data_IF_862817662516
#
_entry.id   IF_862817662516
#
_cell.length_a   1.000
_cell.length_b   1.000
_cell.length_c   1.000
_cell.angle_alpha   90.00
_cell.angle_beta   90.00
_cell.angle_gamma   90.00
#
_symmetry.space_group_name_H-M   'P 1'
#
loop_
_entity.id
_entity.type
_entity.pdbx_description
1 polymer ?
#
# COMPACT_ATOMS: atom_id res chain seq x y z
N UNK A 1 -26.40 29.72 -35.25
CA UNK A 1 -26.42 31.07 -35.22
C UNK A 1 -25.14 31.26 -35.45
N UNK A 2 -25.00 31.57 -37.28
CA UNK A 2 -24.60 33.19 -37.43
C UNK A 2 -23.75 34.12 -36.89
N UNK A 3 -22.52 34.08 -37.70
CA UNK A 3 -22.18 34.86 -38.98
C UNK A 3 -20.18 34.73 -38.43
N UNK A 4 -19.73 34.58 -40.32
CA UNK A 4 -20.28 35.36 -41.54
C UNK A 4 -20.16 36.96 -41.40
N UNK A 5 -18.59 37.43 -41.71
CA UNK A 5 -18.38 38.77 -42.05
C UNK A 5 -16.95 38.44 -43.29
N UNK A 6 -17.70 39.52 -43.96
CA UNK A 6 -16.65 39.79 -45.34
C UNK A 6 -15.83 41.46 -45.36
N UNK A 7 -14.97 41.36 -46.11
CA UNK A 7 -14.81 42.19 -46.67
C UNK A 7 -14.09 43.37 -46.94
N UNK A 8 -13.47 44.51 -47.20
CA UNK A 8 -13.16 45.47 -47.90
C UNK A 8 -12.71 46.47 -47.17
N UNK A 9 -11.65 47.36 -47.85
CA UNK A 9 -11.92 48.32 -48.75
C UNK A 9 -10.27 48.88 -49.31
N UNK A 10 -9.62 48.78 -50.07
CA UNK A 10 -8.84 49.88 -50.91
C UNK A 10 -8.89 51.00 -50.88
N UNK A 11 -7.84 52.09 -49.74
CA UNK A 11 -7.23 53.34 -50.36
C UNK A 11 -6.01 53.85 -50.77
N UNK A 12 -6.00 53.76 -52.28
CA UNK A 12 -4.36 54.52 -52.41
C UNK A 12 -4.56 56.10 -52.35
N UNK A 13 -3.60 56.35 -51.62
CA UNK A 13 -3.34 58.12 -52.18
C UNK A 13 -2.06 58.28 -52.28
N UNK A 14 -1.62 58.81 -53.85
CA UNK A 14 -0.18 59.25 -54.26
C UNK A 14 -0.18 60.36 -53.76
N UNK A 15 0.85 61.05 -52.54
CA UNK A 15 1.28 62.04 -52.91
C UNK A 15 3.31 61.86 -53.29
N UNK A 16 3.18 62.55 -54.42
CA UNK A 16 4.78 62.88 -54.98
C UNK A 16 4.79 64.64 -54.53
N UNK A 17 6.34 64.58 -53.75
CA UNK A 17 6.70 66.37 -54.19
C UNK A 17 8.04 65.90 -53.57
N UNK A 18 8.63 66.12 -54.45
CA UNK A 18 10.75 66.15 -53.99
C UNK A 18 11.10 67.20 -53.32
N UNK A 19 11.94 67.45 -52.66
CA UNK A 19 13.51 68.39 -53.16
C UNK A 19 14.49 67.56 -52.01
N UNK A 20 15.85 67.38 -52.34
CA UNK A 20 17.13 68.16 -52.09
C UNK A 20 17.80 68.07 -50.58
N UNK A 21 18.64 68.22 -49.91
CA UNK A 21 19.90 67.79 -50.18
C UNK A 21 20.12 67.71 -48.87
N UNK A 22 21.68 66.39 -48.84
CA UNK A 22 23.01 67.18 -48.50
C UNK A 22 23.89 65.95 -48.21
N UNK A 23 24.57 65.34 -49.13
CA UNK A 23 25.77 64.35 -49.13
C UNK A 23 26.87 65.26 -48.16
N UNK A 24 26.77 64.94 -46.56
CA UNK A 24 27.46 65.27 -45.37
C UNK A 24 27.93 63.67 -44.77
N UNK A 25 29.42 63.64 -46.36
CA UNK A 25 30.10 62.22 -45.75
C UNK A 25 30.92 62.35 -44.06
N UNK A 26 30.22 62.78 -43.43
CA UNK A 26 30.62 62.04 -41.89
C UNK A 26 30.67 61.00 -41.62
N UNK A 27 32.22 60.59 -41.75
CA UNK A 27 32.96 59.29 -41.38
C UNK A 27 32.72 59.96 -39.91
N UNK A 28 32.28 59.37 -39.50
CA UNK A 28 31.74 59.29 -37.96
C UNK A 28 32.38 57.47 -37.48
N UNK A 29 33.61 58.16 -37.30
CA UNK A 29 34.58 57.03 -35.96
C UNK A 29 33.23 56.45 -35.20
N UNK A 30 32.95 54.89 -35.75
CA UNK A 30 32.25 54.34 -34.61
C UNK A 30 32.17 54.67 -33.11
N UNK A 31 31.69 55.47 -32.11
CA UNK A 31 32.38 55.48 -30.46
C UNK A 31 32.06 54.14 -30.93
N UNK A 32 33.15 53.54 -29.96
CA UNK A 32 32.90 52.29 -29.31
C UNK A 32 31.72 51.80 -28.59
N UNK A 33 30.79 51.23 -28.74
CA UNK A 33 29.78 51.10 -28.08
C UNK A 33 30.38 50.67 -26.60
N UNK A 34 30.11 51.07 -25.93
CA UNK A 34 29.95 50.65 -24.25
C UNK A 34 29.15 49.56 -23.60
N UNK A 35 29.35 48.38 -23.38
CA UNK A 35 29.32 47.03 -23.40
C UNK A 35 28.12 47.02 -21.79
N UNK A 36 27.52 46.37 -22.02
CA UNK A 36 26.66 46.46 -20.58
C UNK A 36 27.25 45.07 -19.75
N UNK A 37 27.24 44.89 -18.71
CA UNK A 37 27.06 43.59 -17.64
C UNK A 37 25.71 43.46 -16.95
N UNK A 38 25.31 42.06 -17.05
CA UNK A 38 23.86 41.55 -16.73
C UNK A 38 24.36 40.66 -15.74
N UNK A 39 24.33 40.82 -14.23
CA UNK A 39 24.39 40.13 -13.04
C UNK A 39 22.76 39.11 -12.79
N UNK A 40 22.97 38.25 -12.57
CA UNK A 40 21.64 37.64 -11.84
C UNK A 40 22.32 37.33 -9.53
N UNK A 41 21.54 37.63 -9.03
CA UNK A 41 21.42 37.38 -7.84
C UNK A 41 22.06 35.85 -7.46
N UNK A 42 21.03 34.84 -8.18
CA UNK A 42 21.34 33.34 -8.24
C UNK A 42 21.15 33.01 -9.81
N UNK A 43 22.00 31.80 -10.01
CA UNK A 43 22.10 30.97 -11.44
C UNK A 43 21.13 30.16 -11.58
N UNK A 44 20.62 29.79 -9.89
CA UNK A 44 19.71 28.28 -9.46
C UNK A 44 18.18 28.49 -8.97
N UNK A 45 16.91 28.12 -9.39
CA UNK A 45 16.12 28.56 -8.51
C UNK A 45 15.19 27.50 -8.88
N UNK A 46 14.19 27.99 -7.69
CA UNK A 46 12.80 27.05 -8.10
C UNK A 46 11.49 27.69 -8.36
N UNK A 47 10.89 26.87 -9.30
CA UNK A 47 9.37 27.67 -9.30
C UNK A 47 8.65 28.07 -9.19
N UNK A 48 8.27 29.78 -8.70
CA UNK A 48 7.68 30.46 -8.40
C UNK A 48 8.69 31.26 -7.39
N UNK A 49 10.01 31.15 -7.07
CA UNK A 49 10.65 31.95 -6.34
C UNK A 49 11.90 32.92 -7.41
N UNK A 50 11.52 34.35 -6.80
CA UNK A 50 12.16 35.34 -7.88
C UNK A 50 13.84 35.66 -7.90
N UNK A 51 14.01 35.88 -9.11
CA UNK A 51 15.17 36.38 -9.62
C UNK A 51 15.17 37.24 -9.96
N UNK A 52 16.35 38.06 -9.52
CA UNK A 52 16.82 39.89 -9.51
C UNK A 52 17.89 39.47 -10.28
N UNK A 53 17.67 40.59 -11.64
CA UNK A 53 19.16 40.91 -12.39
C UNK A 53 19.46 42.09 -12.25
N UNK A 54 20.60 42.82 -12.20
CA UNK A 54 21.40 44.00 -12.22
C UNK A 54 22.23 44.20 -13.14
N UNK A 55 21.79 45.31 -13.97
CA UNK A 55 22.36 46.01 -15.13
C UNK A 55 23.84 46.77 -15.04
N UNK A 56 25.08 46.69 -15.03
CA UNK A 56 25.65 47.54 -14.64
C UNK A 56 26.72 48.07 -16.22
N UNK A 57 27.13 49.45 -16.45
CA UNK A 57 27.92 49.88 -16.98
C UNK A 57 29.16 50.31 -16.57
N UNK A 58 30.61 50.23 -16.66
CA UNK A 58 31.76 50.24 -16.08
C UNK A 58 32.02 50.21 -14.15
N UNK A 59 31.21 48.91 -14.40
CA UNK A 59 30.71 48.92 -12.65
C UNK A 59 29.44 49.53 -11.78
N UNK A 60 29.34 50.66 -13.10
CA UNK A 60 27.88 51.40 -11.97
C UNK A 60 26.46 50.81 -12.21
N UNK A 61 25.80 51.03 -11.59
CA UNK A 61 24.52 50.08 -11.64
C UNK A 61 24.10 51.00 -12.29
N UNK A 62 22.80 50.37 -13.53
CA UNK A 62 22.25 51.40 -14.54
C UNK A 62 20.43 51.08 -14.11
N UNK A 63 19.48 51.97 -14.50
CA UNK A 63 18.17 51.35 -14.40
C UNK A 63 17.94 51.85 -15.74
N UNK A 64 18.06 52.10 -16.14
CA UNK A 64 17.09 52.52 -17.94
C UNK A 64 17.68 51.88 -18.99
N UNK A 65 18.29 49.98 -18.31
CA UNK A 65 18.39 49.21 -18.95
C UNK A 65 17.43 47.78 -19.15
N UNK A 66 17.12 47.52 -20.30
CA UNK A 66 16.07 46.38 -20.46
C UNK A 66 16.48 44.76 -20.48
N UNK A 67 16.31 44.66 -19.30
CA UNK A 67 16.36 42.81 -19.44
C UNK A 67 15.45 41.94 -20.03
N UNK A 68 16.09 41.17 -21.33
CA UNK A 68 15.27 40.56 -21.95
C UNK A 68 15.14 39.21 -21.99
N UNK A 69 14.57 37.64 -21.83
CA UNK A 69 14.33 36.25 -22.10
C UNK A 69 14.60 36.16 -23.39
N UNK A 70 15.92 35.61 -23.85
CA UNK A 70 16.10 35.30 -25.23
C UNK A 70 15.22 34.68 -26.24
N UNK A 71 14.12 34.03 -25.65
CA UNK A 71 12.95 32.92 -26.33
C UNK A 71 11.53 33.60 -25.67
N UNK A 72 12.04 34.90 -24.91
CA UNK A 72 10.60 35.47 -24.17
C UNK A 72 10.18 36.87 -24.33
N UNK A 73 9.41 37.52 -23.24
CA UNK A 73 9.05 39.08 -23.03
C UNK A 73 10.45 39.72 -22.26
N UNK A 74 10.27 40.65 -22.63
CA UNK A 74 11.09 41.82 -21.87
C UNK A 74 10.38 41.64 -20.56
N UNK A 75 11.64 42.08 -19.38
CA UNK A 75 11.01 41.56 -18.09
C UNK A 75 11.04 43.70 -17.75
N UNK A 76 9.46 43.31 -16.58
CA UNK A 76 9.56 45.02 -16.53
C UNK A 76 10.33 46.08 -15.27
N UNK A 77 10.65 44.66 -14.39
CA UNK A 77 11.04 45.00 -13.01
C UNK A 77 12.50 44.82 -13.09
N UNK A 78 13.33 44.51 -13.81
CA UNK A 78 14.40 43.52 -13.53
C UNK A 78 14.07 42.43 -12.67
N UNK A 79 13.22 41.87 -12.06
CA UNK A 79 13.05 40.57 -11.47
C UNK A 79 12.19 39.71 -12.57
N UNK A 80 12.17 38.53 -11.89
CA UNK A 80 11.27 37.29 -12.82
C UNK A 80 11.23 36.42 -12.20
N UNK A 81 10.00 35.62 -12.08
CA UNK A 81 9.44 34.34 -11.57
C UNK A 81 8.93 33.77 -12.63
N UNK A 82 9.95 32.59 -12.69
CA UNK A 82 9.65 31.34 -13.41
C UNK A 82 8.27 30.35 -12.73
N UNK A 83 7.06 30.75 -13.91
CA UNK A 83 6.08 29.42 -13.59
C UNK A 83 6.74 27.92 -14.21
N UNK A 84 7.40 27.79 -15.10
CA UNK A 84 7.64 26.18 -14.97
C UNK A 84 9.53 26.11 -14.89
N UNK A 85 9.81 24.49 -15.18
CA UNK A 85 11.08 24.19 -14.85
C UNK A 85 11.66 24.22 -16.32
N UNK A 86 13.14 24.38 -16.43
CA UNK A 86 13.80 24.62 -17.42
C UNK A 86 15.26 25.18 -17.06
N UNK A 87 15.65 25.78 -18.68
CA UNK A 87 16.93 26.72 -18.33
C UNK A 87 16.27 27.78 -19.59
N UNK A 88 16.63 28.99 -19.00
CA UNK A 88 16.42 30.10 -18.82
C UNK A 88 17.63 30.97 -19.57
N UNK A 89 17.90 31.82 -20.66
CA UNK A 89 18.46 32.54 -21.23
C UNK A 89 18.48 34.17 -21.11
N UNK A 90 19.24 34.84 -20.68
CA UNK A 90 18.92 36.49 -20.47
C UNK A 90 20.15 37.02 -20.96
N UNK A 91 19.14 38.31 -21.41
CA UNK A 91 20.47 39.36 -21.97
C UNK A 91 19.79 40.68 -21.66
N UNK A 92 20.55 41.91 -21.34
CA UNK A 92 20.52 43.13 -21.51
C UNK A 92 20.63 43.89 -22.28
N UNK A 93 19.81 45.12 -22.98
CA UNK A 93 20.02 46.00 -23.86
C UNK A 93 19.50 47.15 -23.52
N UNK A 94 20.14 47.92 -24.03
CA UNK A 94 20.51 49.48 -24.04
C UNK A 94 21.00 50.30 -25.51
N UNK A 95 19.51 51.67 -25.42
CA UNK A 95 19.86 52.07 -27.05
C UNK A 95 21.02 52.77 -27.09
N UNK A 96 22.14 52.63 -28.05
CA UNK A 96 23.47 53.23 -28.00
C UNK A 96 24.66 52.43 -27.39
N UNK A 97 24.08 51.32 -26.99
CA UNK A 97 25.27 50.22 -26.00
C UNK A 97 25.43 49.15 -26.76
N UNK A 98 26.31 48.30 -26.61
CA UNK A 98 26.33 46.59 -26.96
C UNK A 98 25.41 46.36 -25.78
N UNK A 99 24.97 44.60 -26.38
CA UNK A 99 24.01 43.99 -25.65
C UNK A 99 25.02 43.55 -24.46
N UNK A 100 24.44 43.14 -23.11
CA UNK A 100 25.57 42.23 -22.08
C UNK A 100 25.78 41.56 -22.37
N UNK A 101 26.84 40.24 -21.18
CA UNK A 101 26.55 39.22 -21.53
C UNK A 101 25.59 38.19 -21.09
N UNK A 102 25.35 37.04 -21.51
CA UNK A 102 24.05 35.84 -21.50
C UNK A 102 24.29 35.43 -19.84
N UNK A 103 23.21 35.11 -19.14
CA UNK A 103 23.14 34.35 -17.82
C UNK A 103 21.69 33.43 -18.40
N UNK A 104 22.70 32.23 -17.91
CA UNK A 104 21.19 31.50 -17.72
C UNK A 104 21.00 30.84 -16.59
N UNK A 105 20.04 30.62 -16.46
CA UNK A 105 18.80 30.31 -14.96
C UNK A 105 18.48 29.25 -14.85
N UNK A 106 18.53 28.37 -14.38
CA UNK A 106 18.46 26.85 -14.36
C UNK A 106 17.00 26.43 -12.93
N UNK A 107 15.74 26.54 -13.21
CA UNK A 107 14.74 26.48 -12.20
C UNK A 107 14.27 24.84 -12.34
N UNK A 108 14.51 24.50 -11.14
CA UNK A 108 14.00 23.44 -10.69
C UNK A 108 12.26 23.64 -10.18
N UNK A 109 11.61 22.03 -10.34
CA UNK A 109 10.14 22.30 -9.35
C UNK A 109 10.90 21.63 -8.31
N UNK A 110 10.15 22.15 -7.19
CA UNK A 110 10.65 22.10 -5.60
C UNK A 110 9.86 20.28 -5.73
N UNK A 111 10.82 20.14 -5.33
CA UNK A 111 10.15 17.89 -4.87
C UNK A 111 9.57 17.89 -3.43
N UNK A 112 8.33 17.19 -3.61
CA UNK A 112 7.36 16.73 -2.82
C UNK A 112 7.65 15.53 -2.02
N UNK A 113 7.69 15.94 -0.61
CA UNK A 113 8.12 14.65 -0.10
C UNK A 113 6.35 13.51 -0.07
N UNK A 114 7.26 11.98 -0.39
CA UNK A 114 6.57 10.87 0.05
C UNK A 114 5.97 10.66 1.05
N UNK A 115 4.78 10.27 1.66
CA UNK A 115 4.38 9.56 3.06
C UNK A 115 3.91 8.41 2.39
N UNK A 116 4.39 7.19 3.40
CA UNK A 116 3.89 5.79 3.18
C UNK A 116 3.24 5.55 4.67
N UNK A 117 2.48 4.60 4.20
CA UNK A 117 1.59 4.17 5.27
C UNK A 117 1.32 2.57 5.43
N UNK A 118 1.07 1.67 6.12
CA UNK A 118 0.48 0.63 5.93
C UNK A 118 -0.48 0.17 6.77
N UNK A 119 -1.33 -1.03 6.41
CA UNK A 119 -2.60 -1.34 6.93
C UNK A 119 -2.34 -1.80 8.16
N UNK A 120 -1.33 -2.53 8.54
CA UNK A 120 -0.36 -2.89 9.77
C UNK A 120 1.52 -2.72 9.36
N UNK A 121 1.34 -2.18 10.92
CA UNK A 121 2.60 -2.40 11.42
C UNK A 121 3.40 -3.50 12.52
N UNK A 122 2.64 -4.09 12.90
CA UNK A 122 3.06 -5.34 13.34
C UNK A 122 2.48 -6.48 12.66
N UNK A 123 3.27 -7.62 11.97
CA UNK A 123 2.37 -8.70 11.70
C UNK A 123 3.13 -10.09 11.93
N UNK A 124 2.61 -10.88 11.43
CA UNK A 124 2.78 -12.41 11.71
C UNK A 124 3.77 -12.82 10.59
N UNK A 125 5.14 -13.55 10.42
CA UNK A 125 5.49 -14.06 9.62
C UNK A 125 4.76 -14.79 8.69
N UNK A 126 4.82 -14.29 6.53
CA UNK A 126 3.66 -14.94 6.59
C UNK A 126 2.47 -14.25 6.32
N UNK A 127 2.04 -12.84 7.05
CA UNK A 127 1.16 -12.37 6.72
C UNK A 127 1.19 -11.34 5.88
N UNK A 128 0.30 -10.86 4.81
CA UNK A 128 0.59 -9.92 3.59
C UNK A 128 0.35 -8.03 4.53
N UNK A 129 1.29 -7.57 4.01
CA UNK A 129 1.21 -5.90 4.50
C UNK A 129 1.19 -5.33 3.32
N UNK A 130 0.10 -4.74 3.31
CA UNK A 130 -0.39 -3.23 2.46
C UNK A 130 0.03 -2.01 2.56
N UNK A 131 0.86 -1.29 1.25
CA UNK A 131 1.35 -0.35 1.20
C UNK A 131 0.77 1.08 0.35
N UNK A 132 0.27 1.92 0.89
CA UNK A 132 -0.19 3.51 0.39
C UNK A 132 1.03 4.13 0.58
N UNK A 133 0.72 4.72 -0.59
CA UNK A 133 2.00 6.04 -0.66
C UNK A 133 1.45 7.42 -1.54
N UNK A 134 1.13 8.33 -0.44
CA UNK A 134 0.79 9.72 -1.06
C UNK A 134 1.69 10.70 -1.26
N UNK A 135 1.42 11.56 -1.96
CA UNK A 135 1.81 13.50 -1.73
C UNK A 135 0.77 14.12 -2.03
N UNK A 136 1.27 15.37 -1.39
CA UNK A 136 0.20 16.23 -1.25
C UNK A 136 -1.44 15.44 -1.42
N UNK A 137 -1.93 14.72 -0.44
CA UNK A 137 -3.06 13.86 0.23
C UNK A 137 -3.35 12.77 -1.48
N UNK A 138 -2.79 13.25 -2.64
CA UNK A 138 -3.01 12.57 -3.80
C UNK A 138 -2.44 11.21 -3.79
N UNK A 139 -2.75 10.22 -3.93
CA UNK A 139 -2.30 8.49 -4.04
C UNK A 139 -1.55 8.22 -5.28
N UNK A 140 -0.23 7.77 -5.04
CA UNK A 140 0.98 7.56 -6.02
C UNK A 140 0.92 6.00 -6.16
N UNK A 141 0.63 5.55 -7.74
CA UNK A 141 0.71 3.96 -7.60
C UNK A 141 2.20 3.31 -8.95
N UNK A 142 3.10 4.29 -9.00
CA UNK A 142 3.93 3.60 -9.70
C UNK A 142 5.26 4.10 -8.93
N UNK A 143 5.30 3.50 -7.58
CA UNK A 143 6.60 3.67 -6.56
C UNK A 143 7.42 2.60 -6.66
N UNK A 144 8.58 2.82 -5.87
CA UNK A 144 9.51 1.21 -5.47
C UNK A 144 9.41 1.71 -3.86
N UNK A 145 9.36 0.62 -3.22
CA UNK A 145 9.76 0.05 -1.91
C UNK A 145 10.78 -0.79 -1.45
N UNK A 146 11.44 0.15 -0.64
CA UNK A 146 12.63 -0.27 -0.70
C UNK A 146 12.87 -0.84 1.28
N UNK A 147 13.09 -2.20 1.32
CA UNK A 147 13.59 -2.69 2.87
C UNK A 147 14.64 -2.21 2.63
N UNK A 148 15.15 -1.69 3.94
CA UNK A 148 16.61 -1.42 4.20
C UNK A 148 17.51 -2.86 4.69
N UNK A 149 18.68 -2.38 4.18
CA UNK A 149 19.58 -3.79 3.90
C UNK A 149 19.04 -5.10 3.06
N UNK A 150 18.08 -5.17 2.54
CA UNK A 150 17.10 -6.06 1.51
C UNK A 150 16.81 -5.24 0.36
N UNK A 151 16.10 -6.36 -0.47
CA UNK A 151 15.86 -6.26 -1.90
C UNK A 151 14.65 -5.50 -1.91
N UNK A 152 14.53 -4.46 -3.31
CA UNK A 152 13.65 -3.67 -3.76
C UNK A 152 12.22 -4.38 -3.95
N UNK A 153 11.56 -3.86 -3.70
CA UNK A 153 9.82 -4.71 -4.00
C UNK A 153 9.08 -3.20 -5.09
N UNK A 154 8.62 -4.07 -6.01
CA UNK A 154 8.06 -3.45 -7.60
C UNK A 154 6.68 -3.62 -7.14
N UNK A 155 6.23 -3.87 -6.03
CA UNK A 155 4.74 -4.16 -5.54
C UNK A 155 4.46 -2.84 -4.33
N UNK A 156 3.21 -2.65 -4.47
CA UNK A 156 2.40 -2.54 -3.18
C UNK A 156 2.12 -2.79 -1.41
N UNK A 157 2.20 -4.53 -1.93
CA UNK A 157 2.12 -5.41 -1.34
C UNK A 157 4.16 -6.12 -1.09
N UNK A 158 3.95 -6.71 0.47
CA UNK A 158 4.82 -7.20 1.11
C UNK A 158 4.29 -8.61 1.82
N UNK A 159 5.31 -9.55 1.66
CA UNK A 159 4.72 -10.83 2.41
C UNK A 159 6.37 -11.23 3.32
N UNK A 160 6.23 -10.82 4.57
CA UNK A 160 7.91 -11.04 5.17
C UNK A 160 7.87 -12.88 5.10
N UNK A 161 8.85 -13.05 5.05
CA UNK A 161 9.50 -14.54 5.77
C UNK A 161 10.11 -14.68 6.57
N UNK A 162 10.72 -13.47 7.33
CA UNK A 162 11.92 -13.94 8.30
C UNK A 162 11.02 -12.61 9.44
N UNK A 163 11.79 -13.21 10.57
CA UNK A 163 11.30 -12.19 12.23
C UNK A 163 12.16 -10.80 11.94
N UNK A 164 11.63 -9.95 12.71
CA UNK A 164 12.67 -8.90 13.12
C UNK A 164 11.94 -7.61 12.77
N UNK A 165 12.42 -6.05 13.11
CA UNK A 165 12.15 -5.14 12.72
C UNK A 165 12.83 -4.64 11.38
N UNK A 166 11.70 -3.95 10.49
CA UNK A 166 11.99 -4.01 9.22
C UNK A 166 11.78 -2.51 9.10
N UNK A 167 12.62 -1.56 8.40
CA UNK A 167 12.35 0.21 8.01
C UNK A 167 12.52 -0.37 6.50
N UNK A 168 10.90 0.61 5.92
CA UNK A 168 10.63 0.72 4.52
C UNK A 168 10.28 1.98 3.93
N UNK A 169 10.87 2.16 2.84
CA UNK A 169 11.08 3.15 2.69
C UNK A 169 10.60 3.20 0.96
N UNK A 170 9.32 4.26 0.46
CA UNK A 170 8.92 4.62 -0.70
C UNK A 170 9.87 5.43 -1.39
N UNK A 171 10.51 5.54 -2.51
CA UNK A 171 11.21 6.33 -3.57
C UNK A 171 10.08 5.90 -5.23
N UNK A 172 10.47 7.65 -5.89
CA UNK A 172 9.76 7.84 -6.53
C UNK A 172 10.56 8.78 -7.72
N UNK A 173 10.94 8.58 -8.69
CA UNK A 173 11.66 10.09 -9.50
C UNK A 173 10.46 11.56 -9.62
N UNK A 174 11.24 12.32 -8.99
CA UNK A 174 11.03 13.60 -9.17
C UNK A 174 10.49 14.15 -7.82
N UNK A 175 10.00 13.22 -6.84
CA UNK A 175 10.18 12.88 -5.07
C UNK A 175 11.46 13.01 -4.25
N UNK A 176 10.78 13.71 -3.09
CA UNK A 176 11.54 13.25 -2.34
C UNK A 176 11.09 11.87 -1.60
N UNK A 177 12.20 11.02 -1.43
CA UNK A 177 12.24 9.44 -0.40
C UNK A 177 11.25 9.81 0.65
N UNK A 178 10.30 8.42 1.20
CA UNK A 178 9.40 8.67 2.64
C UNK A 178 10.39 8.43 3.54
N UNK A 179 9.83 9.11 4.44
CA UNK A 179 10.43 8.55 5.96
C UNK A 179 10.74 7.09 6.13
N UNK A 180 11.36 6.44 7.31
CA UNK A 180 11.13 5.18 7.02
C UNK A 180 9.78 5.03 7.91
N UNK A 181 9.17 4.02 7.55
CA UNK A 181 8.36 3.09 8.13
C UNK A 181 8.81 1.91 8.75
N UNK A 182 8.64 1.82 10.24
CA UNK A 182 8.53 0.38 11.01
C UNK A 182 7.45 -0.44 10.84
N UNK A 183 8.07 -1.57 10.43
CA UNK A 183 7.34 -2.64 10.51
C UNK A 183 7.86 -4.09 11.11
N UNK A 184 7.32 -4.76 12.73
CA UNK A 184 7.82 -5.56 13.18
C UNK A 184 7.18 -6.69 12.38
N UNK A 185 8.15 -7.63 12.17
CA UNK A 185 7.53 -9.09 12.19
C UNK A 185 7.91 -10.08 13.36
N UNK A 186 6.91 -10.55 13.40
CA UNK A 186 7.04 -11.53 15.08
C UNK A 186 7.08 -12.98 14.16
N UNK A 187 7.32 -13.94 15.04
CA UNK A 187 7.74 -15.34 14.66
C UNK A 187 6.36 -16.00 14.21
N UNK A 188 5.90 -16.56 13.43
CA UNK A 188 4.24 -17.09 13.39
C UNK A 188 4.00 -18.30 14.24
N UNK A 189 4.04 -17.68 15.22
CA UNK A 189 3.70 -18.65 16.39
C UNK A 189 2.56 -20.05 15.91
N UNK A 190 3.21 -20.88 15.50
CA UNK A 190 2.25 -22.20 15.32
C UNK A 190 1.95 -22.78 16.61
N UNK A 191 1.15 -22.39 16.74
CA UNK A 191 0.34 -22.34 18.18
C UNK A 191 -0.03 -23.72 18.33
N UNK A 192 0.80 -24.63 18.49
CA UNK A 192 0.77 -26.12 18.29
C UNK A 192 -0.56 -26.06 19.82
N UNK A 193 -1.85 -27.13 19.56
CA UNK A 193 -2.36 -27.22 20.05
C UNK A 193 -1.77 -28.29 21.70
N UNK A 194 -1.83 -27.72 22.35
CA UNK A 194 -1.39 -28.04 23.82
C UNK A 194 -2.60 -28.95 24.87
N UNK A 195 -2.50 -29.81 24.85
CA UNK A 195 -3.33 -30.59 26.13
C UNK A 195 -2.70 -31.63 26.29
N UNK A 196 -4.50 -32.38 27.53
CA UNK A 196 -4.13 -33.51 27.81
C UNK A 196 -5.05 -34.23 27.59
N UNK A 197 -4.78 -35.87 27.30
CA UNK A 197 -6.15 -36.42 27.10
C UNK A 197 -5.79 -37.60 26.08
N UNK A 198 -6.55 -38.87 25.99
CA UNK A 198 -6.68 -39.61 25.57
C UNK A 198 -8.25 -40.32 24.92
N UNK A 199 -8.00 -41.06 24.09
CA UNK A 199 -9.35 -42.41 23.79
C UNK A 199 -8.58 -43.97 23.69
N UNK A 200 -10.36 -44.34 24.14
CA UNK A 200 -10.10 -45.85 24.12
C UNK A 200 -11.13 -46.74 22.81
N UNK A 201 -10.25 -47.22 22.34
CA UNK A 201 -11.21 -48.03 21.46
C UNK A 201 -10.89 -49.39 20.98
N UNK A 202 -11.41 -50.36 21.49
CA UNK A 202 -11.55 -51.68 21.32
C UNK A 202 -10.29 -51.94 22.25
N UNK A 203 -10.63 -51.90 23.87
CA UNK A 203 -9.45 -52.13 24.80
C UNK A 203 -8.33 -51.66 24.46
N UNK A 204 -8.06 -50.61 23.73
CA UNK A 204 -6.60 -50.35 23.22
C UNK A 204 -6.88 -48.43 23.69
N UNK A 205 -5.59 -48.12 24.34
CA UNK A 205 -5.70 -46.40 24.97
C UNK A 205 -4.77 -45.78 23.69
N UNK A 206 -5.46 -44.81 23.19
CA UNK A 206 -4.79 -43.71 22.16
C UNK A 206 -4.68 -42.29 22.93
N UNK A 207 -2.88 -41.89 23.12
CA UNK A 207 -2.65 -40.12 23.70
C UNK A 207 -3.61 -39.07 22.06
N UNK A 208 -3.61 -38.54 22.55
CA UNK A 208 -4.31 -37.33 22.10
C UNK A 208 -3.04 -36.12 21.69
N UNK A 209 -2.62 -36.24 21.26
CA UNK A 209 -0.95 -35.41 20.53
C UNK A 209 -1.72 -34.17 19.10
N UNK A 210 -2.70 -34.51 18.84
CA UNK A 210 -3.09 -33.10 18.53
C UNK A 210 -4.62 -33.02 18.41
N UNK A 211 -4.86 -31.87 18.17
CA UNK A 211 -6.62 -31.48 18.40
C UNK A 211 -6.89 -30.48 17.31
N UNK A 212 -8.03 -30.27 16.48
CA UNK A 212 -8.42 -29.31 15.82
C UNK A 212 -9.81 -29.22 15.60
N UNK A 213 -10.43 -28.21 15.78
CA UNK A 213 -11.95 -27.41 15.80
C UNK A 213 -12.00 -27.04 14.40
N UNK A 214 -12.63 -27.67 13.59
CA UNK A 214 -12.66 -27.00 12.21
C UNK A 214 -14.12 -26.59 11.80
N UNK A 215 -14.85 -25.24 11.89
CA UNK A 215 -15.59 -24.23 11.23
C UNK A 215 -15.92 -25.42 9.49
N UNK A 216 -16.76 -25.94 9.51
CA UNK A 216 -16.82 -26.93 8.24
C UNK A 216 -17.48 -25.81 7.29
N UNK A 217 -18.25 -24.94 8.04
CA UNK A 217 -19.38 -24.54 6.93
C UNK A 217 -21.02 -23.83 7.77
N UNK A 218 -22.10 -22.97 7.28
CA UNK A 218 -22.96 -22.27 7.51
C UNK A 218 -23.78 -22.96 7.00
N UNK A 219 -24.94 -23.46 7.04
CA UNK A 219 -26.25 -23.61 6.56
C UNK A 219 -26.85 -22.45 6.43
N UNK A 220 -27.71 -21.31 5.09
CA UNK A 220 -28.21 -20.55 5.10
C UNK A 220 -29.90 -20.80 5.19
N UNK A 221 -30.27 -22.18 5.91
CA UNK A 221 -31.82 -22.69 5.97
C UNK A 221 -32.77 -21.36 7.18
N UNK A 222 -33.86 -21.84 6.85
CA UNK A 222 -34.56 -21.18 8.15
C UNK A 222 -34.29 -21.04 9.82
N UNK A 223 -33.08 -21.88 9.99
CA UNK A 223 -32.90 -21.97 10.99
C UNK A 223 -31.05 -22.04 10.97
N UNK A 224 -30.49 -21.38 10.31
CA UNK A 224 -29.20 -21.43 10.61
C UNK A 224 -28.39 -22.22 11.55
N UNK A 225 -27.06 -23.21 10.99
CA UNK A 225 -26.87 -24.04 11.79
C UNK A 225 -25.42 -24.10 11.32
N UNK A 226 -24.51 -24.22 12.16
CA UNK A 226 -22.83 -23.79 12.48
C UNK A 226 -22.43 -25.24 12.12
N UNK A 227 -21.66 -26.24 11.40
CA UNK A 227 -21.25 -27.46 11.03
C UNK A 227 -19.49 -27.24 11.55
N UNK A 228 -19.27 -28.46 12.51
CA UNK A 228 -18.33 -28.44 13.10
C UNK A 228 -17.76 -29.86 12.76
N UNK A 229 -16.04 -29.97 12.73
CA UNK A 229 -15.73 -31.28 13.53
C UNK A 229 -14.72 -31.14 13.88
N UNK A 230 -14.36 -31.80 15.11
CA UNK A 230 -13.46 -32.08 15.68
C UNK A 230 -12.32 -33.33 15.86
N UNK A 231 -11.27 -32.64 15.50
CA UNK A 231 -9.82 -34.05 15.31
C UNK A 231 -9.54 -34.12 16.03
N UNK A 232 -9.44 -35.42 17.30
CA UNK A 232 -8.69 -35.50 18.01
C UNK A 232 -7.41 -37.10 17.65
N UNK A 233 -6.38 -36.59 17.33
CA UNK A 233 -5.60 -38.02 16.84
C UNK A 233 -4.14 -38.10 17.45
N UNK A 234 -4.20 -39.68 17.56
CA UNK A 234 -2.91 -39.96 18.10
C UNK A 234 -1.79 -40.26 17.21
N UNK A 235 -0.85 -39.33 17.08
CA UNK A 235 0.36 -39.37 15.82
C UNK A 235 1.06 -40.51 16.25
N UNK A 236 1.18 -40.96 17.17
CA UNK A 236 2.53 -41.84 16.78
C UNK A 236 1.83 -43.51 16.48
N UNK A 237 0.42 -43.54 16.57
CA UNK A 237 -0.09 -44.56 16.26
C UNK A 237 -1.06 -44.67 15.02
N UNK A 238 -0.96 -43.04 14.61
CA UNK A 238 -1.99 -42.70 13.03
C UNK A 238 -3.15 -43.13 13.97
N UNK A 239 -4.06 -43.08 14.50
CA UNK A 239 -5.28 -43.16 14.48
C UNK A 239 -5.53 -41.78 15.21
N UNK A 240 -7.39 -41.37 14.48
CA UNK A 240 -8.48 -40.39 14.42
C UNK A 240 -9.47 -40.78 15.01
N UNK A 241 -9.89 -39.41 15.93
CA UNK A 241 -11.43 -39.90 16.11
C UNK A 241 -11.94 -38.47 15.36
N UNK A 242 -13.03 -38.44 14.54
CA UNK A 242 -13.90 -37.21 14.19
C UNK A 242 -14.81 -37.10 14.66
N UNK A 243 -15.27 -35.82 15.16
CA UNK A 243 -16.74 -36.01 15.83
C UNK A 243 -16.74 -34.78 15.25
N UNK A 244 -17.77 -35.09 14.36
CA UNK A 244 -18.68 -33.72 13.72
C UNK A 244 -20.05 -33.70 14.19
N UNK A 245 -20.34 -32.22 14.13
CA UNK A 245 -21.82 -31.68 15.40
C UNK A 245 -22.22 -30.09 14.55
N UNK A 246 -23.58 -30.22 15.32
CA UNK A 246 -23.95 -28.43 14.47
C UNK A 246 -24.25 -27.75 15.90
N UNK A 247 -24.21 -26.52 15.60
CA UNK A 247 -24.63 -25.56 16.91
C UNK A 247 -25.14 -24.57 16.12
N UNK A 248 -26.16 -23.39 16.93
CA UNK A 248 -27.11 -22.81 16.31
C UNK A 248 -26.10 -21.41 15.59
N UNK A 249 -26.66 -21.05 14.05
CA UNK A 249 -25.86 -19.74 13.92
C UNK A 249 -27.30 -18.66 13.94
N UNK A 250 -26.84 -17.65 13.31
CA UNK A 250 -27.33 -16.44 13.11
C UNK A 250 -27.21 -15.50 11.96
N UNK A 251 -28.17 -15.18 11.23
CA UNK A 251 -28.13 -14.42 10.02
C UNK A 251 -27.52 -13.01 10.34
N UNK A 252 -26.60 -12.28 10.50
CA UNK A 252 -26.61 -10.51 10.94
C UNK A 252 -26.95 -9.80 9.97
N UNK A 253 -27.48 -8.42 10.52
CA UNK A 253 -28.05 -7.37 9.30
C UNK A 253 -27.30 -7.07 7.62
N UNK A 254 -26.16 -7.26 7.82
CA UNK A 254 -25.51 -7.20 7.00
C UNK A 254 -25.65 -8.54 5.62
N UNK A 255 -26.50 -9.50 6.38
CA UNK A 255 -25.91 -11.28 5.84
C UNK A 255 -24.51 -11.73 5.65
N UNK A 256 -24.23 -11.58 6.66
CA UNK A 256 -23.16 -11.84 7.70
C UNK A 256 -23.63 -13.41 8.57
N UNK A 257 -22.76 -14.30 8.18
CA UNK A 257 -23.52 -15.81 9.75
C UNK A 257 -22.69 -15.45 10.58
N UNK A 258 -23.35 -15.22 12.14
CA UNK A 258 -22.18 -15.63 13.22
C UNK A 258 -22.63 -16.95 13.68
N UNK A 259 -22.23 -17.30 14.70
CA UNK A 259 -22.09 -18.66 15.20
C UNK A 259 -21.72 -18.86 16.63
N UNK A 260 -22.24 -19.66 17.27
CA UNK A 260 -21.94 -20.32 19.00
C UNK A 260 -21.10 -21.07 19.42
N UNK A 261 -20.13 -20.73 19.99
CA UNK A 261 -18.86 -22.01 20.31
C UNK A 261 -19.88 -23.40 20.93
N UNK A 262 -19.01 -24.40 20.44
CA UNK A 262 -19.49 -25.41 20.75
C UNK A 262 -19.90 -25.79 22.31
N UNK A 263 -20.68 -26.13 22.69
CA UNK A 263 -20.79 -26.54 24.18
C UNK A 263 -22.02 -27.76 24.12
N UNK A 264 -22.01 -28.53 25.66
CA UNK A 264 -22.85 -29.29 25.92
C UNK A 264 -24.43 -29.18 26.10
N UNK A 265 -24.57 -27.98 25.87
CA UNK A 265 -26.04 -27.34 25.98
C UNK A 265 -26.74 -26.92 24.56
N UNK A 266 -25.40 -26.78 23.30
CA UNK A 266 -26.05 -26.30 22.11
C UNK A 266 -25.34 -27.14 20.71
N UNK A 267 -25.25 -28.31 21.52
CA UNK A 267 -24.52 -29.45 20.12
C UNK A 267 -25.52 -30.47 19.74
N UNK A 268 -25.93 -30.46 18.88
CA UNK A 268 -26.63 -31.03 17.83
C UNK A 268 -26.11 -32.21 16.71
N UNK A 269 -26.89 -33.12 16.49
CA UNK A 269 -26.25 -33.89 15.40
C UNK A 269 -24.89 -34.40 14.79
N UNK A 270 -24.72 -35.49 16.35
CA UNK A 270 -23.43 -35.91 16.90
C UNK A 270 -23.06 -37.13 15.68
N UNK A 271 -22.06 -36.67 15.17
CA UNK A 271 -21.57 -38.52 14.67
C UNK A 271 -20.19 -37.99 14.64
N UNK A 272 -19.59 -39.90 14.83
CA UNK A 272 -18.23 -40.16 15.51
C UNK A 272 -17.62 -40.88 14.28
N UNK A 273 -16.53 -40.91 13.95
CA UNK A 273 -15.47 -41.77 12.93
C UNK A 273 -14.47 -42.22 13.55
N UNK A 274 -14.14 -43.20 13.60
CA UNK A 274 -12.59 -43.71 13.92
C UNK A 274 -11.93 -43.95 12.87
N UNK A 275 -10.91 -42.77 12.39
CA UNK A 275 -9.80 -43.50 11.09
C UNK A 275 -8.69 -43.67 11.28
N UNK A 276 -8.26 -44.66 10.68
CA UNK A 276 -6.76 -45.15 10.51
C UNK A 276 -6.39 -44.55 9.48
N UNK A 277 -5.66 -43.25 9.70
CA UNK A 277 -5.05 -42.25 8.61
C UNK A 277 -4.07 -42.78 7.72
N UNK A 278 -3.46 -43.92 8.25
CA UNK A 278 -2.20 -44.49 7.21
C UNK A 278 -2.90 -45.01 5.66
N UNK A 279 -4.23 -45.58 6.13
CA UNK A 279 -4.98 -46.35 5.16
C UNK A 279 -6.23 -46.05 4.72
N UNK A 280 -6.07 -43.72 5.18
CA UNK A 280 -7.08 -43.52 5.37
C UNK A 280 -8.63 -44.32 5.20
N UNK A 281 -8.75 -45.18 5.84
CA UNK A 281 -10.18 -45.88 5.94
C UNK A 281 -10.62 -45.90 7.48
N UNK A 282 -12.29 -45.77 7.18
CA UNK A 282 -13.21 -45.29 8.31
C UNK A 282 -13.11 -46.74 8.98
N UNK A 283 -12.64 -47.00 10.18
CA UNK A 283 -12.63 -48.15 10.79
C UNK A 283 -13.83 -48.26 11.28
N UNK A 284 -14.56 -47.29 12.11
CA UNK A 284 -16.06 -47.75 12.68
C UNK A 284 -16.52 -46.02 12.56
N UNK A 285 -17.81 -46.53 13.01
CA UNK A 285 -18.92 -45.00 12.70
C UNK A 285 -20.16 -45.21 14.01
N UNK A 286 -20.45 -44.16 14.82
CA UNK A 286 -21.18 -44.29 15.70
C UNK A 286 -22.46 -42.70 15.19
N UNK A 287 -23.50 -42.98 15.12
CA UNK A 287 -24.92 -41.80 14.31
C UNK A 287 -26.02 -41.63 15.62
N UNK A 288 -25.53 -42.88 16.77
CA UNK A 288 -26.57 -42.89 17.81
C UNK A 288 -25.82 -43.44 19.19
N UNK A 289 -25.99 -43.00 20.47
CA UNK A 289 -25.71 -43.84 21.78
C UNK A 289 -24.30 -42.46 22.12
N UNK A 290 -24.05 -41.08 21.24
CA UNK A 290 -22.98 -40.84 21.71
C UNK A 290 -23.60 -39.79 23.01
N UNK A 291 -23.38 -39.43 24.10
CA UNK A 291 -23.06 -38.95 25.42
C UNK A 291 -21.87 -37.83 24.76
N UNK A 292 -22.18 -36.44 24.90
CA UNK A 292 -20.92 -35.39 25.05
C UNK A 292 -20.90 -34.68 26.27
N UNK A 293 -19.88 -34.09 26.73
CA UNK A 293 -19.37 -32.91 27.70
C UNK A 293 -18.68 -32.14 26.90
N UNK A 294 -19.02 -31.00 26.43
CA UNK A 294 -18.27 -29.99 25.61
C UNK A 294 -18.08 -28.52 26.35
N UNK A 295 -17.02 -28.10 26.44
CA UNK A 295 -16.81 -26.34 26.66
C UNK A 295 -15.53 -25.70 25.79
N UNK A 296 -15.80 -25.20 25.25
CA UNK A 296 -15.02 -24.34 24.05
C UNK A 296 -15.10 -22.60 24.70
N UNK A 297 -13.82 -22.29 24.62
CA UNK A 297 -13.38 -20.76 24.70
C UNK A 297 -13.67 -19.85 23.68
N UNK A 298 -13.66 -18.55 23.77
CA UNK A 298 -13.73 -17.70 22.38
C UNK A 298 -12.17 -18.24 21.60
N UNK A 299 -12.02 -18.18 20.15
CA UNK A 299 -11.21 -18.30 19.34
C UNK A 299 -9.77 -16.95 19.51
N UNK A 300 -8.68 -17.19 19.58
CA UNK A 300 -8.00 -16.51 19.75
C UNK A 300 -6.80 -15.46 18.68
N UNK A 301 -6.57 -15.09 19.14
CA UNK A 301 -5.34 -14.15 17.81
C UNK A 301 -4.73 -15.67 16.55
N UNK A 302 -4.63 -15.72 17.21
CA UNK A 302 -3.65 -17.22 17.09
C UNK A 302 -4.08 -18.28 16.31
N UNK A 303 -5.67 -17.87 16.04
CA UNK A 303 -6.73 -19.12 15.92
C UNK A 303 -6.49 -20.34 16.70
N UNK A 304 -6.24 -20.33 18.44
CA UNK A 304 -6.30 -20.97 19.37
C UNK A 304 -7.77 -20.81 20.09
N UNK A 305 -8.58 -22.51 20.33
CA UNK A 305 -9.62 -22.87 21.21
C UNK A 305 -9.24 -23.01 22.47
N UNK A 306 -9.31 -22.16 23.49
CA UNK A 306 -9.29 -23.03 24.92
C UNK A 306 -10.27 -24.10 24.89
N UNK A 307 -10.08 -25.88 25.62
CA UNK A 307 -11.06 -26.57 25.38
C UNK A 307 -11.29 -27.77 26.26
N UNK A 308 -12.69 -28.26 26.67
CA UNK A 308 -12.24 -29.72 27.14
C UNK A 308 -13.52 -29.88 26.41
N UNK A 309 -13.48 -31.46 26.04
CA UNK A 309 -14.40 -32.38 25.66
C UNK A 309 -14.41 -33.49 26.04
N UNK A 310 -15.30 -34.52 26.38
CA UNK A 310 -15.81 -36.02 26.42
C UNK A 310 -16.99 -36.58 25.72
N UNK A 311 -16.58 -37.54 25.34
CA UNK A 311 -17.24 -38.60 24.66
C UNK A 311 -17.73 -39.94 25.17
N UNK A 312 -18.41 -40.07 25.14
CA UNK A 312 -18.84 -41.87 25.91
C UNK A 312 -19.94 -42.29 24.79
N UNK A 313 -19.57 -43.64 23.82
CA UNK A 313 -20.60 -44.34 23.62
C UNK A 313 -20.17 -46.02 24.55
N UNK A 314 -21.38 -46.32 24.77
CA UNK A 314 -21.59 -48.10 25.47
C UNK A 314 -21.09 -48.98 24.38
N UNK A 315 -21.38 -48.46 22.76
CA UNK A 315 -20.76 -49.84 21.94
C UNK A 315 -20.49 -48.98 20.53
N UNK A 316 -19.04 -48.89 20.58
CA UNK A 316 -18.49 -48.72 19.14
C UNK A 316 -17.92 -49.90 19.27
N UNK A 317 -17.73 -50.56 18.03
CA UNK A 317 -16.79 -52.09 17.53
C UNK A 317 -17.20 -53.10 18.59
N UNK A 318 -18.39 -53.25 19.19
CA UNK A 318 -18.64 -54.20 20.09
C UNK A 318 -17.83 -54.04 21.61
N UNK A 319 -17.65 -53.34 22.20
CA UNK A 319 -16.86 -52.07 22.62
C UNK A 319 -17.38 -50.99 23.47
N UNK A 320 -17.75 -50.49 24.63
CA UNK A 320 -17.33 -48.97 24.80
C UNK A 320 -16.33 -48.09 24.48
N UNK A 321 -16.49 -47.01 23.97
CA UNK A 321 -15.56 -45.81 23.47
C UNK A 321 -15.79 -45.06 24.51
N UNK A 322 -14.36 -44.32 24.74
CA UNK A 322 -14.54 -43.09 25.58
C UNK A 322 -13.33 -41.94 25.28
N UNK A 323 -13.50 -41.06 25.20
CA UNK A 323 -12.48 -40.03 24.71
C UNK A 323 -12.51 -38.48 25.86
N UNK A 324 -11.35 -38.37 26.38
CA UNK A 324 -11.73 -37.26 27.23
C UNK A 324 -10.36 -36.28 26.42
N UNK A 325 -10.39 -34.87 26.37
CA UNK A 325 -9.47 -33.86 26.37
C UNK A 325 -10.21 -32.72 27.03
N UNK A 326 -8.41 -32.05 27.43
CA UNK A 326 -8.39 -30.74 28.10
C UNK A 326 -7.54 -29.83 27.62
N UNK A 327 -7.45 -28.94 26.69
CA UNK A 327 -6.51 -28.13 26.79
C UNK A 327 -6.89 -27.00 25.47
N UNK A 328 -5.96 -26.98 23.86
CA UNK A 328 -6.18 -26.14 23.26
C UNK A 328 -6.10 -26.75 22.09
N UNK A 329 -6.76 -26.03 21.17
CA UNK A 329 -7.41 -26.83 19.85
C UNK A 329 -6.85 -25.76 18.77
N UNK A 330 -6.21 -26.34 17.68
CA UNK A 330 -6.37 -25.58 16.32
C UNK A 330 -7.72 -25.55 15.99
N UNK A 331 -7.73 -24.09 15.71
CA UNK A 331 -8.78 -23.45 14.76
C UNK A 331 -8.83 -23.08 13.51
N UNK A 332 -9.75 -23.71 12.47
CA UNK A 332 -9.17 -24.18 11.56
C UNK A 332 -11.06 -23.74 11.09
N UNK A 333 -10.85 -22.72 9.69
CA UNK A 333 -12.11 -22.48 8.38
C UNK A 333 -11.77 -22.66 7.26
N UNK A 334 -12.72 -23.80 7.04
CA UNK A 334 -12.64 -24.13 5.82
C UNK A 334 -13.90 -23.20 5.06
N UNK A 335 -13.07 -22.43 3.92
CA UNK A 335 -13.94 -21.56 2.53
C UNK A 335 -14.35 -22.78 1.51
N UNK A 336 -15.35 -22.61 2.32
CA UNK A 336 -16.62 -23.17 0.44
C UNK A 336 -17.21 -22.24 0.51
N UNK A 337 -16.60 -21.94 -0.89
CA UNK A 337 -16.92 -20.83 -2.23
C UNK A 337 -17.99 -21.51 -2.32
#
# INVERSE_FOLDING_TARGET
MKNLFTLSSLFAVIFLFLSCSSDDNETTIPADKQKLTLTADHETTTIGTTVKFTVKLNDQIITDALVKQKDGETLTSGEWKPEAAGTFTFVAQKQGFENSNEISIVVTKEKTQLILTANKTTVENGEEVLFTVTAEEEGISDFTLEILNKEKINSNKWIPTEEGTFQVIASKEGFIDSTPLEIIVTEKVDAEAKGEGSFTYIGATYTINSSKLILQGISSSSNPTATWILQSKDLEKNISVYTFFATPAAEGKDGNYTFEMPTTKNISRLMLTVIDETTQSVIDLAVMGIEVEAQFGAINVNNIVPGNIKIAIEDLGGEPFELNYKGTHNYERTVHE
#
